data_IF_882589785024
#
_entry.id   IF_882589785024
#
_cell.length_a   1.000
_cell.length_b   1.000
_cell.length_c   1.000
_cell.angle_alpha   90.00
_cell.angle_beta   90.00
_cell.angle_gamma   90.00
#
_symmetry.space_group_name_H-M   'P 1'
#
loop_
_entity.id
_entity.type
_entity.pdbx_description
1 polymer ?
#
# COMPACT_ATOMS: atom_id res chain seq x y z
N UNK A 1 -0.48 18.53 -6.29
CA UNK A 1 0.52 19.33 -4.77
C UNK A 1 0.33 17.73 -4.19
N UNK A 2 1.64 16.93 -3.94
CA UNK A 2 2.00 15.80 -3.45
C UNK A 2 1.96 15.90 -1.53
N UNK A 3 0.87 15.58 -1.22
CA UNK A 3 1.21 14.98 0.53
C UNK A 3 1.96 14.15 1.22
N UNK A 4 1.75 13.60 2.08
CA UNK A 4 2.71 12.52 2.60
C UNK A 4 2.77 11.24 1.49
N UNK A 5 1.65 11.20 0.88
CA UNK A 5 1.19 9.77 -0.26
C UNK A 5 1.07 10.79 -1.16
N UNK A 6 1.28 9.95 -2.69
CA UNK A 6 1.38 10.69 -3.64
C UNK A 6 -0.25 9.69 -4.03
N UNK A 7 -0.96 10.22 -4.81
CA UNK A 7 -2.11 9.34 -5.43
C UNK A 7 -2.16 8.10 -6.15
N UNK A 8 -0.98 7.53 -6.49
CA UNK A 8 -0.34 5.94 -7.14
C UNK A 8 -0.42 5.02 -5.88
N UNK A 9 0.23 5.73 -4.96
CA UNK A 9 0.47 5.17 -3.38
C UNK A 9 -1.07 4.97 -2.77
N UNK A 10 -2.08 5.64 -2.62
CA UNK A 10 -3.32 5.57 -2.24
C UNK A 10 -4.30 4.31 -3.01
N UNK A 11 -4.27 4.84 -4.43
CA UNK A 11 -4.82 4.02 -5.25
C UNK A 11 -4.36 2.85 -5.20
N UNK A 12 -3.10 2.58 -5.16
CA UNK A 12 -2.42 1.03 -4.85
C UNK A 12 -2.92 0.21 -3.34
N UNK A 13 -2.77 1.15 -2.45
CA UNK A 13 -3.07 1.05 -1.03
C UNK A 13 -4.33 0.23 -1.32
N UNK A 14 -6.04 0.58 -1.55
CA UNK A 14 -7.02 0.51 -1.46
C UNK A 14 -7.42 -0.70 -2.48
N UNK A 15 -6.50 -0.88 -3.44
CA UNK A 15 -6.48 -2.10 -4.50
C UNK A 15 -5.80 -3.30 -4.12
N UNK A 16 -4.66 -2.90 -2.81
CA UNK A 16 -4.36 -4.28 -1.96
C UNK A 16 -5.34 -4.80 -1.00
N UNK A 17 -6.24 -3.98 -0.54
CA UNK A 17 -6.54 -3.99 0.47
C UNK A 17 -7.79 -4.79 0.14
N UNK A 18 -8.79 -3.83 -1.01
CA UNK A 18 -9.91 -4.74 -1.48
C UNK A 18 -9.39 -6.28 -2.08
N UNK A 19 -8.09 -6.55 -3.16
CA UNK A 19 -7.51 -7.89 -3.06
C UNK A 19 -7.63 -8.82 -1.72
N UNK A 20 -7.23 -8.69 -1.01
CA UNK A 20 -6.78 -9.00 0.44
C UNK A 20 -8.10 -9.34 1.23
N UNK A 21 -9.03 -9.04 1.25
CA UNK A 21 -10.48 -8.89 1.86
C UNK A 21 -11.01 -9.86 1.02
N UNK A 22 -10.59 -9.48 -0.49
CA UNK A 22 -11.48 -10.83 -1.34
C UNK A 22 -11.09 -11.54 -1.28
N UNK A 23 -9.82 -12.25 -0.89
CA UNK A 23 -8.67 -13.23 -1.20
C UNK A 23 -9.19 -14.37 0.18
N UNK A 24 -9.65 -12.92 1.44
CA UNK A 24 -9.60 -13.96 2.73
C UNK A 24 -11.31 -14.43 2.93
N UNK A 25 -12.36 -13.79 2.34
CA UNK A 25 -13.53 -14.09 2.14
C UNK A 25 -13.80 -15.10 1.22
N UNK A 26 -13.36 -15.31 0.19
CA UNK A 26 -13.51 -16.50 -0.67
C UNK A 26 -12.39 -17.08 -0.55
N UNK A 27 -11.20 -17.24 -0.09
CA UNK A 27 -10.58 -18.52 0.46
C UNK A 27 -11.34 -19.14 1.92
N UNK A 28 -11.62 -18.54 2.54
CA UNK A 28 -12.72 -19.14 3.86
C UNK A 28 -13.80 -19.99 2.91
N UNK A 29 -14.41 -19.51 1.83
CA UNK A 29 -15.80 -20.23 1.70
C UNK A 29 -15.27 -21.30 0.69
N UNK A 30 -13.87 -21.57 0.21
CA UNK A 30 -13.16 -22.84 -0.43
C UNK A 30 -12.93 -23.63 0.17
N UNK A 31 -12.47 -23.26 1.76
CA UNK A 31 -11.68 -24.03 2.13
C UNK A 31 -12.05 -25.20 2.88
N UNK A 32 -11.68 -26.49 2.11
CA UNK A 32 -12.60 -27.73 2.20
C UNK A 32 -12.63 -28.74 3.42
N UNK A 33 -11.46 -28.38 4.02
CA UNK A 33 -11.69 -29.10 5.43
C UNK A 33 -12.92 -28.55 6.34
N UNK A 34 -13.07 -27.50 6.47
CA UNK A 34 -13.46 -26.60 7.55
C UNK A 34 -14.83 -26.50 7.12
N UNK A 35 -14.99 -25.25 6.02
CA UNK A 35 -16.10 -24.37 6.06
C UNK A 35 -17.16 -24.64 4.50
N UNK A 36 -16.29 -25.48 3.67
CA UNK A 36 -17.10 -25.56 1.96
C UNK A 36 -18.23 -26.76 2.10
N UNK A 37 -18.63 -27.41 3.87
CA UNK A 37 -19.47 -28.00 3.83
C UNK A 37 -21.06 -27.47 3.75
N UNK A 38 -21.00 -25.85 4.31
CA UNK A 38 -21.58 -24.63 4.65
C UNK A 38 -21.92 -23.88 4.07
N UNK A 39 -21.68 -23.97 2.54
CA UNK A 39 -21.50 -23.28 1.12
C UNK A 39 -22.31 -24.21 0.24
N UNK A 40 -23.25 -23.48 -0.84
CA UNK A 40 -23.74 -24.68 -2.18
C UNK A 40 -22.67 -24.08 -3.22
N UNK A 41 -22.96 -25.60 -3.87
CA UNK A 41 -21.61 -25.38 -5.31
C UNK A 41 -21.70 -24.18 -5.84
N UNK A 42 -22.77 -23.42 -5.87
CA UNK A 42 -22.84 -22.56 -6.98
C UNK A 42 -22.08 -21.43 -6.31
N UNK A 43 -22.05 -21.20 -4.73
CA UNK A 43 -21.47 -20.38 -4.03
C UNK A 43 -19.72 -20.17 -4.27
N UNK A 44 -19.43 -21.84 -3.84
CA UNK A 44 -18.33 -22.14 -3.83
C UNK A 44 -17.32 -21.91 -5.21
N UNK A 45 -18.31 -22.38 -6.47
CA UNK A 45 -17.83 -21.83 -7.83
C UNK A 45 -17.05 -20.33 -8.09
N UNK A 46 -18.55 -19.39 -7.56
CA UNK A 46 -18.51 -17.62 -7.64
C UNK A 46 -17.09 -17.39 -6.80
N UNK A 47 -16.92 -17.65 -5.30
CA UNK A 47 -15.92 -17.69 -4.35
C UNK A 47 -14.47 -18.33 -5.26
N UNK A 48 -14.73 -19.29 -6.03
CA UNK A 48 -13.24 -19.68 -6.96
C UNK A 48 -12.79 -18.91 -7.72
N UNK A 49 -13.87 -18.05 -8.97
CA UNK A 49 -13.93 -17.32 -9.88
C UNK A 49 -13.11 -15.62 -9.33
N UNK A 50 -13.64 -15.38 -8.18
CA UNK A 50 -13.30 -14.16 -7.92
C UNK A 50 -11.79 -14.48 -7.07
N UNK A 51 -11.83 -15.28 -6.20
CA UNK A 51 -10.20 -15.63 -5.44
C UNK A 51 -8.92 -15.95 -6.90
N UNK A 52 -9.49 -16.59 -7.68
CA UNK A 52 -8.19 -16.26 -8.95
C UNK A 52 -8.39 -14.48 -9.73
N UNK A 53 -9.29 -14.44 -9.74
CA UNK A 53 -9.18 -12.39 -10.27
C UNK A 53 -8.17 -11.88 -8.83
N UNK A 54 -9.07 -11.93 -7.73
CA UNK A 54 -8.69 -11.24 -6.61
C UNK A 54 -6.78 -11.44 -6.49
N UNK A 55 -6.01 -13.20 -6.60
CA UNK A 55 -4.98 -13.10 -6.56
C UNK A 55 -4.13 -12.45 -7.67
N UNK A 56 -4.94 -12.59 -8.92
CA UNK A 56 -4.17 -12.16 -10.37
C UNK A 56 -3.58 -10.78 -9.85
N UNK A 57 -4.77 -9.73 -9.19
CA UNK A 57 -4.62 -8.14 -9.27
C UNK A 57 -3.91 -7.88 -8.06
N UNK A 58 -3.31 -8.55 -6.91
CA UNK A 58 -2.69 -8.54 -5.84
C UNK A 58 -1.15 -9.13 -6.15
N UNK A 59 -1.20 -9.96 -7.30
CA UNK A 59 0.26 -10.34 -7.95
C UNK A 59 1.27 -8.74 -8.83
N UNK A 60 -0.07 -8.50 -9.91
CA UNK A 60 0.10 -7.58 -10.51
C UNK A 60 0.22 -6.28 -9.83
N UNK A 61 -0.32 -5.81 -8.74
CA UNK A 61 -0.10 -5.23 -7.28
C UNK A 61 0.94 -4.70 -7.00
N UNK A 62 1.13 -5.79 -6.28
CA UNK A 62 2.71 -5.96 -5.65
C UNK A 62 4.20 -5.83 -6.62
N UNK A 63 4.05 -6.31 -8.30
CA UNK A 63 4.81 -5.99 -8.82
C UNK A 63 4.91 -4.75 -8.74
N UNK A 64 3.72 -3.83 -9.34
CA UNK A 64 3.93 -2.36 -9.56
C UNK A 64 4.36 -1.70 -8.06
N UNK A 65 4.25 -2.17 -7.11
CA UNK A 65 4.35 -1.46 -5.75
C UNK A 65 6.14 -2.00 -5.55
N UNK A 66 6.82 -3.04 -6.25
CA UNK A 66 8.19 -3.35 -5.77
C UNK A 66 8.92 -2.45 -6.99
N UNK A 67 8.61 -2.75 -7.88
CA UNK A 67 9.14 -1.39 -9.23
C UNK A 67 9.05 -0.33 -8.73
N UNK A 68 7.88 0.01 -7.85
CA UNK A 68 7.95 1.96 -7.73
C UNK A 68 9.25 1.99 -6.62
N UNK A 69 8.96 0.97 -5.72
CA UNK A 69 10.07 0.92 -4.41
C UNK A 69 11.21 1.21 -4.88
N UNK A 70 12.02 0.59 -6.05
CA UNK A 70 13.04 0.50 -6.80
C UNK A 70 13.51 1.73 -7.46
N UNK A 71 12.12 2.15 -8.07
CA UNK A 71 12.29 3.39 -9.07
C UNK A 71 12.77 4.95 -8.14
N UNK A 72 12.24 4.70 -7.04
CA UNK A 72 11.57 6.20 -6.36
C UNK A 72 13.37 5.80 -5.49
N UNK A 73 14.56 6.49 -5.86
CA UNK A 73 15.58 6.28 -4.90
C UNK A 73 15.61 6.95 -3.65
N UNK A 74 16.08 6.12 -2.53
CA UNK A 74 15.18 6.57 -1.09
C UNK A 74 14.24 5.88 -0.48
N UNK A 75 13.34 5.62 -1.35
CA UNK A 75 12.29 4.41 -0.77
C UNK A 75 12.28 3.30 -0.04
N UNK A 76 13.03 2.60 -0.09
CA UNK A 76 13.52 1.39 0.24
C UNK A 76 14.37 1.49 1.27
N UNK A 77 15.08 2.67 1.66
CA UNK A 77 15.86 3.04 2.91
C UNK A 77 14.46 3.84 3.99
N UNK A 78 13.61 4.88 3.11
CA UNK A 78 12.56 5.17 3.97
C UNK A 78 11.87 3.99 4.95
N UNK A 79 11.19 2.80 4.04
CA UNK A 79 10.90 1.88 4.62
C UNK A 79 11.81 0.96 5.80
N UNK A 80 12.90 1.02 5.24
CA UNK A 80 13.64 -0.05 6.38
C UNK A 80 14.21 0.85 7.36
N UNK A 81 14.67 1.81 7.35
CA UNK A 81 15.38 2.56 8.31
C UNK A 81 14.37 3.38 9.14
N UNK A 82 13.02 4.00 8.44
CA UNK A 82 12.08 4.79 9.17
C UNK A 82 12.59 6.70 8.73
N UNK A 83 13.72 7.04 7.96
CA UNK A 83 13.87 7.99 7.94
C UNK A 83 13.90 8.63 5.83
N UNK A 84 14.02 9.61 6.10
CA UNK A 84 14.74 10.27 4.57
C UNK A 84 15.59 11.15 4.78
N UNK A 85 16.13 11.54 3.45
CA UNK A 85 16.76 12.85 3.24
C UNK A 85 15.92 14.50 2.53
N UNK A 86 16.25 15.30 2.91
CA UNK A 86 15.24 16.72 3.03
C UNK A 86 15.38 16.90 1.41
N UNK A 87 15.93 16.66 0.74
CA UNK A 87 15.94 16.95 -0.58
C UNK A 87 15.24 15.81 -1.47
N UNK A 88 14.74 14.44 -0.84
CA UNK A 88 14.35 13.50 -1.61
C UNK A 88 13.03 14.09 -0.41
N UNK A 89 12.46 14.52 0.38
CA UNK A 89 11.16 14.87 0.69
C UNK A 89 10.69 16.21 -0.30
N UNK A 90 11.43 16.97 -0.05
CA UNK A 90 11.56 17.93 -1.04
C UNK A 90 11.18 17.75 -2.35
N UNK A 91 11.60 16.57 -3.41
CA UNK A 91 11.24 16.19 -4.60
C UNK A 91 9.85 15.49 -4.74
N UNK A 92 9.82 14.62 -3.88
CA UNK A 92 8.52 13.60 -3.68
C UNK A 92 7.64 13.89 -3.21
N UNK A 93 7.79 14.91 -2.02
CA UNK A 93 6.28 14.95 -0.81
C UNK A 93 6.23 16.28 -0.61
N UNK A 94 6.77 17.17 -1.67
CA UNK A 94 6.99 18.78 -1.49
C UNK A 94 5.87 19.19 -0.69
N UNK A 95 4.59 19.18 -0.12
CA UNK A 95 3.68 19.49 0.91
C UNK A 95 3.89 19.18 2.09
N UNK A 96 4.29 17.58 2.35
CA UNK A 96 4.25 17.52 3.34
C UNK A 96 6.04 17.52 4.41
N UNK A 97 7.00 18.02 3.49
CA UNK A 97 7.88 18.43 3.76
C UNK A 97 7.95 20.09 4.11
N UNK A 98 7.06 21.07 3.16
CA UNK A 98 6.56 22.42 3.96
C UNK A 98 5.73 22.16 5.34
N UNK A 99 5.12 21.19 5.75
CA UNK A 99 4.11 21.21 6.85
C UNK A 99 5.04 21.00 8.20
N UNK A 100 6.08 19.97 7.61
CA UNK A 100 7.09 19.76 8.56
C UNK A 100 7.70 20.61 9.18
N UNK A 101 8.64 21.09 8.28
CA UNK A 101 9.51 22.52 8.27
C UNK A 101 9.19 23.67 9.03
N UNK A 102 7.67 23.88 8.85
CA UNK A 102 6.61 24.98 9.87
C UNK A 102 5.91 24.34 11.14
N UNK A 103 6.23 23.34 11.36
CA UNK A 103 5.66 22.41 13.17
C UNK A 103 6.83 22.56 14.01
N UNK A 104 8.61 22.91 12.76
CA UNK A 104 9.39 22.94 13.77
C UNK A 104 9.16 24.38 14.13
N UNK A 105 9.64 23.89 15.55
CA UNK A 105 9.94 25.54 16.42
C UNK A 105 10.86 25.97 16.02
N UNK A 106 11.19 27.32 15.70
CA UNK A 106 12.28 27.95 15.24
C UNK A 106 13.38 28.47 16.06
N UNK A 107 13.72 27.46 17.17
CA UNK A 107 14.52 27.47 18.11
C UNK A 107 16.23 27.63 17.61
N UNK A 108 15.86 27.84 16.34
CA UNK A 108 17.52 27.78 15.87
C UNK A 108 18.46 28.93 15.82
N UNK A 109 17.04 30.34 15.50
CA UNK A 109 17.36 31.62 15.26
C UNK A 109 17.40 32.69 16.38
N UNK A 110 17.74 32.01 17.45
CA UNK A 110 18.09 32.64 18.90
C UNK A 110 19.29 32.30 18.92
N UNK A 111 20.00 31.93 18.76
CA UNK A 111 21.56 31.04 19.39
C UNK A 111 22.66 32.16 18.28
N UNK A 112 22.80 33.07 17.72
CA UNK A 112 23.40 34.48 17.47
C UNK A 112 23.01 35.40 17.63
#
# INVERSE_FOLDING_TARGET
PVGKYNAGQKVLFWILVLCMITLLLTGIVMWRSLFSMYFSIGVIRIATVLHALAAFGIICSIIVHVYAAFWVKGSIQAMTRGWVTPGWAWKHHRLWFREWARKQPHDDVKKY
#
